data_IF_705589771016
#
_entry.id   IF_705589771016
#
_cell.length_a   1.000
_cell.length_b   1.000
_cell.length_c   1.000
_cell.angle_alpha   90.00
_cell.angle_beta   90.00
_cell.angle_gamma   90.00
#
_symmetry.space_group_name_H-M   'P 1'
#
loop_
_entity.id
_entity.type
_entity.pdbx_description
1 polymer ?
#
# COMPACT_ATOMS: atom_id res chain seq x y z
N UNK A 1 -4.75 18.87 21.65
CA UNK A 1 -5.12 20.41 21.74
C UNK A 1 -4.44 21.05 20.69
N UNK A 2 -3.51 20.63 20.01
CA UNK A 2 -3.07 21.93 18.89
C UNK A 2 -3.28 21.44 17.61
N UNK A 3 -4.54 20.75 17.14
CA UNK A 3 -5.12 20.40 15.78
C UNK A 3 -5.73 21.33 15.36
N UNK A 4 -5.58 22.42 14.80
CA UNK A 4 -6.67 22.93 13.88
C UNK A 4 -6.42 22.60 12.89
N UNK A 5 -7.04 22.01 12.02
CA UNK A 5 -6.97 21.52 10.20
C UNK A 5 -6.79 19.99 10.19
N UNK A 6 -6.20 19.38 9.39
CA UNK A 6 -6.33 18.67 8.89
C UNK A 6 -5.08 17.91 9.23
N UNK A 7 -5.09 16.33 9.67
CA UNK A 7 -3.83 15.10 10.16
C UNK A 7 -4.49 14.31 8.88
N UNK A 8 -2.74 14.12 8.85
CA UNK A 8 -2.56 13.35 7.59
C UNK A 8 -1.86 12.39 8.12
N UNK A 9 -1.76 11.13 7.73
CA UNK A 9 -1.02 9.73 8.01
C UNK A 9 -0.78 8.77 6.55
N UNK A 10 -0.11 8.06 6.78
CA UNK A 10 -0.10 6.67 5.44
C UNK A 10 -0.72 5.97 5.82
N UNK A 11 -1.82 5.36 4.09
CA UNK A 11 -2.97 4.57 4.33
C UNK A 11 -2.07 3.16 5.10
N UNK A 12 -0.82 2.97 5.62
CA UNK A 12 -0.53 1.65 6.35
C UNK A 12 -1.29 0.89 7.23
N UNK A 13 -1.03 0.34 7.71
CA UNK A 13 -2.03 -0.80 8.96
C UNK A 13 -2.07 0.19 9.89
N UNK A 14 -0.39 0.84 9.92
CA UNK A 14 -0.54 0.96 11.52
C UNK A 14 -0.99 3.02 11.29
N UNK A 15 -0.73 3.31 10.10
CA UNK A 15 -1.36 4.51 10.01
C UNK A 15 -3.15 5.18 10.45
N UNK A 16 -3.78 3.90 9.22
CA UNK A 16 -5.01 3.61 9.08
C UNK A 16 -5.80 3.39 10.78
N UNK A 17 -5.17 2.62 11.41
CA UNK A 17 -5.01 1.98 13.06
C UNK A 17 -5.20 3.99 13.49
N UNK A 18 -3.97 4.80 13.64
CA UNK A 18 -3.64 5.96 14.34
C UNK A 18 -4.64 6.82 14.05
N UNK A 19 -4.60 6.83 12.46
CA UNK A 19 -6.03 8.10 11.96
C UNK A 19 -7.21 7.66 12.37
N UNK A 20 -7.95 6.40 12.84
CA UNK A 20 -9.02 6.40 12.93
C UNK A 20 -9.34 6.65 14.66
N UNK A 21 -8.05 6.25 15.61
CA UNK A 21 -8.30 6.26 16.60
C UNK A 21 -8.21 7.86 17.23
N UNK A 22 -6.76 8.64 16.33
CA UNK A 22 -6.93 10.15 16.56
C UNK A 22 -8.82 10.90 16.00
N UNK A 23 -8.82 10.64 14.99
CA UNK A 23 -10.32 10.91 14.69
C UNK A 23 -11.60 10.54 15.65
N UNK A 24 -11.34 9.82 16.05
CA UNK A 24 -12.27 9.40 17.59
C UNK A 24 -12.26 10.32 18.49
N UNK A 25 -10.80 10.62 19.22
CA UNK A 25 -10.56 10.97 20.34
C UNK A 25 -10.87 12.93 19.77
N UNK A 26 -10.54 13.20 18.82
CA UNK A 26 -10.55 15.11 18.41
C UNK A 26 -12.73 14.93 17.90
N UNK A 27 -13.55 13.92 17.89
CA UNK A 27 -14.50 14.08 17.19
C UNK A 27 -14.49 14.39 15.65
N UNK A 28 -13.84 14.50 15.34
CA UNK A 28 -13.94 14.47 13.30
C UNK A 28 -14.01 13.59 12.73
N UNK A 29 -14.41 14.09 11.57
CA UNK A 29 -14.40 12.98 10.07
C UNK A 29 -12.89 12.33 10.07
N UNK A 30 -13.11 11.01 9.52
CA UNK A 30 -11.95 10.56 9.01
C UNK A 30 -12.18 9.53 7.39
N UNK A 31 -11.47 10.06 6.65
CA UNK A 31 -11.01 9.90 5.35
C UNK A 31 -9.85 8.78 4.65
N UNK A 32 -10.17 7.49 4.52
CA UNK A 32 -9.32 6.73 4.30
C UNK A 32 -8.87 6.72 2.74
N UNK A 33 -7.27 6.14 3.05
CA UNK A 33 -7.16 5.81 1.26
C UNK A 33 -7.19 6.72 0.10
N UNK A 34 -6.86 7.68 0.20
CA UNK A 34 -6.95 9.18 -0.69
C UNK A 34 -5.81 8.77 -2.07
N UNK A 35 -6.58 9.07 -3.47
CA UNK A 35 -5.78 8.96 -3.95
C UNK A 35 -5.28 10.27 -4.98
N UNK A 36 -6.12 11.34 -4.51
CA UNK A 36 -5.98 12.79 -4.88
C UNK A 36 -6.99 13.59 -4.16
N UNK A 37 -6.14 14.82 -3.62
CA UNK A 37 -6.45 15.73 -2.69
C UNK A 37 -6.51 17.29 -3.67
N UNK A 38 -7.75 17.53 -3.95
CA UNK A 38 -7.92 19.49 -4.77
C UNK A 38 -8.00 20.50 -3.65
N UNK A 39 -8.01 21.22 -4.37
CA UNK A 39 -8.16 22.36 -3.91
C UNK A 39 -9.40 22.52 -2.70
N UNK A 40 -9.56 22.89 -1.88
CA UNK A 40 -10.60 22.87 -0.48
C UNK A 40 -11.56 22.21 -0.07
N UNK A 41 -9.63 21.17 0.13
CA UNK A 41 -9.77 19.60 0.61
C UNK A 41 -10.91 18.44 -0.21
N UNK A 42 -11.10 18.86 -1.44
CA UNK A 42 -11.64 17.91 -1.91
C UNK A 42 -11.20 16.53 -2.33
N UNK A 43 -11.66 15.18 -2.12
CA UNK A 43 -10.89 14.26 -1.84
C UNK A 43 -11.53 12.85 -2.72
N UNK A 44 -10.36 12.33 -3.03
CA UNK A 44 -10.73 11.43 -4.36
C UNK A 44 -10.13 9.70 -3.49
N UNK A 45 -11.04 8.86 -3.73
CA UNK A 45 -10.47 7.63 -3.48
C UNK A 45 -11.47 6.54 -4.33
N UNK A 46 -10.40 5.57 -4.77
CA UNK A 46 -11.25 4.63 -5.36
C UNK A 46 -11.88 3.77 -4.31
N UNK A 47 -13.43 3.41 -5.02
CA UNK A 47 -13.87 2.24 -4.30
C UNK A 47 -14.38 0.96 -5.17
N UNK A 48 -15.18 -0.04 -4.00
CA UNK A 48 -15.37 -1.03 -5.12
C UNK A 48 -14.27 -1.53 -5.72
N UNK A 49 -13.29 -2.13 -5.14
CA UNK A 49 -12.16 -2.90 -5.93
C UNK A 49 -11.77 -1.75 -7.08
N UNK A 50 -12.02 -0.28 -7.46
CA UNK A 50 -11.62 0.22 -8.37
C UNK A 50 -12.93 0.40 -9.44
N UNK A 51 -14.33 0.14 -9.03
CA UNK A 51 -15.10 -0.10 -10.21
C UNK A 51 -15.64 1.30 -10.04
N UNK A 52 -15.73 2.02 -8.69
CA UNK A 52 -16.67 3.40 -8.58
C UNK A 52 -14.90 4.53 -7.99
N UNK A 53 -15.50 6.00 -7.94
CA UNK A 53 -14.85 6.67 -7.32
C UNK A 53 -15.69 7.55 -6.60
N UNK A 54 -15.18 7.57 -5.59
CA UNK A 54 -16.23 8.28 -4.51
C UNK A 54 -15.19 9.96 -4.82
N UNK A 55 -16.15 10.91 -4.36
CA UNK A 55 -15.76 12.45 -3.91
C UNK A 55 -16.19 12.84 -3.18
N UNK A 56 -15.29 13.02 -1.80
CA UNK A 56 -15.95 13.81 -0.44
C UNK A 56 -15.38 15.23 -0.73
N UNK A 57 -15.75 16.06 0.45
CA UNK A 57 -15.17 17.47 0.80
C UNK A 57 -15.43 17.27 2.06
N UNK A 58 -14.31 17.94 3.11
CA UNK A 58 -14.79 18.44 4.55
C UNK A 58 -14.83 19.98 4.39
N UNK A 59 -15.66 20.26 5.30
CA UNK A 59 -16.14 21.99 5.58
C UNK A 59 -15.32 21.58 7.02
N UNK A 60 -14.29 21.61 7.46
CA UNK A 60 -13.68 21.49 8.99
C UNK A 60 -12.55 20.66 8.88
N UNK A 61 -12.44 20.64 10.01
CA UNK A 61 -10.88 19.67 10.92
C UNK A 61 -11.06 17.96 10.73
N UNK A 62 -10.30 17.60 10.12
CA UNK A 62 -10.80 16.18 9.85
C UNK A 62 -9.21 15.62 9.89
N UNK A 63 -9.48 14.31 9.42
CA UNK A 63 -8.55 13.08 9.82
C UNK A 63 -8.03 12.50 8.66
N UNK A 64 -7.32 12.25 8.11
CA UNK A 64 -7.04 11.55 5.87
C UNK A 64 -5.84 11.03 5.91
N UNK A 65 -6.18 9.91 5.39
CA UNK A 65 -5.35 8.68 5.43
C UNK A 65 -4.57 8.80 3.84
N UNK A 66 -3.91 9.14 3.54
CA UNK A 66 -3.04 9.10 1.76
C UNK A 66 -2.34 7.10 1.67
N UNK A 67 -2.64 7.06 0.15
CA UNK A 67 -2.52 5.99 -0.50
C UNK A 67 -1.19 6.03 -0.61
N UNK A 68 -0.48 4.85 -0.09
CA UNK A 68 1.24 4.64 -0.79
C UNK A 68 1.36 4.72 -2.05
N UNK A 69 2.21 5.57 -2.06
CA UNK A 69 2.77 5.81 -4.12
C UNK A 69 1.72 6.90 -5.18
N UNK A 70 0.62 7.15 -4.16
CA UNK A 70 -0.34 7.83 -4.89
C UNK A 70 -0.11 9.36 -4.82
N UNK A 71 1.30 9.95 -4.34
CA UNK A 71 1.45 11.25 -4.01
C UNK A 71 2.84 11.38 -3.98
N UNK A 72 3.03 12.54 -5.21
CA UNK A 72 4.44 12.88 -5.54
C UNK A 72 5.08 13.22 -3.75
N UNK A 73 6.58 13.00 -3.86
CA UNK A 73 7.33 13.23 -2.81
C UNK A 73 7.44 14.76 -2.27
N UNK A 74 7.19 15.59 -1.26
CA UNK A 74 7.49 17.26 -0.86
C UNK A 74 8.93 16.75 -1.03
N UNK A 75 9.28 18.46 -1.06
CA UNK A 75 11.02 18.73 -1.37
C UNK A 75 11.28 18.76 0.14
N UNK A 76 12.41 18.61 0.59
CA UNK A 76 12.92 18.41 1.81
C UNK A 76 13.63 20.39 2.42
N UNK A 77 13.37 21.30 1.40
CA UNK A 77 13.74 22.15 2.31
C UNK A 77 12.53 23.28 2.90
N UNK A 78 12.02 22.71 3.57
CA UNK A 78 10.84 23.04 5.02
C UNK A 78 11.88 22.94 5.93
N UNK A 79 11.85 24.14 7.31
CA UNK A 79 12.52 24.10 8.49
C UNK A 79 11.37 24.06 9.52
N UNK A 80 11.01 23.08 10.29
CA UNK A 80 10.32 22.64 10.94
C UNK A 80 10.72 22.50 12.93
N UNK A 81 10.36 23.62 13.19
CA UNK A 81 10.59 23.29 15.27
C UNK A 81 9.98 21.66 15.48
N UNK A 82 11.00 21.27 15.94
CA UNK A 82 11.30 20.12 17.21
C UNK A 82 10.84 20.61 18.51
N UNK A 83 9.37 20.06 18.33
CA UNK A 83 8.84 19.79 19.88
C UNK A 83 8.84 18.40 20.88
N UNK A 84 9.39 18.31 21.35
CA UNK A 84 9.65 17.13 22.14
C UNK A 84 8.45 16.98 23.33
N UNK A 85 7.36 15.74 23.43
CA UNK A 85 6.45 16.16 24.32
C UNK A 85 6.58 14.84 25.05
N UNK A 86 6.70 14.45 26.42
CA UNK A 86 7.02 13.43 27.01
C UNK A 86 5.43 12.01 27.25
N UNK A 87 5.50 11.12 26.86
CA UNK A 87 4.50 10.15 27.06
C UNK A 87 4.81 9.79 28.13
N UNK A 88 2.86 9.93 28.77
CA UNK A 88 2.65 9.20 30.44
C UNK A 88 1.90 7.99 30.20
N UNK A 89 1.85 7.68 28.63
CA UNK A 89 1.14 6.27 28.51
C UNK A 89 1.50 4.85 29.21
N UNK A 90 1.25 4.06 30.01
CA UNK A 90 1.82 2.78 29.72
C UNK A 90 1.42 2.14 28.69
N UNK A 91 2.69 1.69 28.06
CA UNK A 91 2.63 0.39 26.93
C UNK A 91 2.13 -0.90 27.11
N UNK A 92 0.93 -1.40 27.09
CA UNK A 92 0.61 -2.62 27.25
C UNK A 92 1.48 -4.12 26.56
N UNK A 93 2.21 -3.55 25.42
CA UNK A 93 2.53 -4.52 24.60
C UNK A 93 3.59 -3.88 24.08
N UNK A 94 5.02 -5.09 24.49
CA UNK A 94 6.28 -4.45 24.33
C UNK A 94 6.52 -5.96 23.08
N UNK A 95 7.75 -4.60 21.97
CA UNK A 95 8.58 -5.47 21.56
C UNK A 95 9.41 -6.32 22.00
N UNK A 96 9.46 -7.48 21.94
CA UNK A 96 10.32 -7.92 22.67
C UNK A 96 11.88 -8.54 21.78
N UNK A 97 11.66 -8.30 20.62
CA UNK A 97 12.47 -8.71 19.63
C UNK A 97 12.22 -8.10 18.07
N UNK A 98 12.99 -7.10 17.27
CA UNK A 98 12.47 -6.62 16.32
C UNK A 98 13.74 -7.22 15.73
N UNK A 99 13.21 -8.72 14.75
CA UNK A 99 14.00 -9.13 13.40
C UNK A 99 14.50 -8.55 12.36
N UNK A 100 15.39 -7.73 12.62
CA UNK A 100 15.74 -7.43 11.10
C UNK A 100 16.36 -8.70 9.70
N UNK A 101 15.42 -8.55 9.12
CA UNK A 101 15.39 -9.48 7.73
C UNK A 101 16.43 -8.83 7.58
N UNK A 102 17.73 -9.04 7.37
CA UNK A 102 19.08 -8.78 6.68
C UNK A 102 18.73 -9.79 5.36
N UNK A 103 18.72 -8.88 4.22
CA UNK A 103 18.22 -9.18 2.70
C UNK A 103 17.19 -9.48 2.40
N UNK A 104 16.54 -9.32 2.75
CA UNK A 104 14.88 -9.02 2.66
C UNK A 104 14.78 -8.11 1.38
N UNK A 105 14.27 -8.65 -0.03
CA UNK A 105 13.57 -8.08 -1.00
C UNK A 105 13.22 -6.52 -0.54
N UNK A 106 12.85 -5.74 -1.81
CA UNK A 106 11.83 -4.84 -1.10
C UNK A 106 10.32 -5.15 -0.85
N UNK A 107 9.52 -4.59 -0.19
CA UNK A 107 8.70 -4.95 0.40
C UNK A 107 7.67 -4.35 -0.83
N UNK A 108 6.40 -5.40 -1.74
CA UNK A 108 5.57 -4.90 -2.36
C UNK A 108 4.62 -3.81 -2.20
N UNK A 109 4.40 -3.62 -1.12
CA UNK A 109 4.06 -2.05 -0.52
C UNK A 109 4.68 -0.95 -0.93
N UNK A 110 6.30 -0.98 -0.75
CA UNK A 110 7.26 0.06 -0.84
C UNK A 110 7.48 0.39 -2.17
N UNK A 111 7.91 -0.60 -3.52
CA UNK A 111 8.35 -0.70 -4.30
C UNK A 111 7.59 0.23 -5.42
N UNK A 112 7.97 0.70 -6.20
CA UNK A 112 7.82 1.88 -7.45
C UNK A 112 7.70 0.43 -8.51
N UNK A 113 8.38 -0.34 -8.84
CA UNK A 113 8.28 -1.64 -9.90
C UNK A 113 8.14 -2.88 -9.31
N UNK A 114 7.16 -3.59 -9.60
CA UNK A 114 6.62 -4.71 -9.14
C UNK A 114 6.12 -5.87 -10.58
N UNK A 115 6.93 -7.16 -10.06
CA UNK A 115 6.49 -8.01 -10.90
C UNK A 115 6.21 -9.26 -10.47
N UNK A 116 5.14 -9.50 -10.85
CA UNK A 116 4.07 -10.39 -9.72
C UNK A 116 3.67 -12.02 -10.66
N UNK A 117 3.84 -13.05 -9.56
CA UNK A 117 3.66 -14.20 -10.45
C UNK A 117 2.39 -14.72 -10.22
N UNK A 118 1.69 -15.19 -11.29
CA UNK A 118 -0.06 -16.41 -10.84
C UNK A 118 0.60 -17.82 -10.63
N UNK A 119 -0.38 -18.51 -10.53
CA UNK A 119 -0.47 -19.94 -10.57
C UNK A 119 -0.32 -20.32 -12.06
N UNK A 120 0.03 -19.50 -12.87
CA UNK A 120 0.48 -19.88 -14.93
C UNK A 120 1.64 -19.93 -14.79
N UNK A 121 2.54 -19.84 -13.59
CA UNK A 121 4.07 -20.22 -13.68
C UNK A 121 4.45 -21.24 -13.45
N UNK A 122 3.59 -21.90 -13.00
CA UNK A 122 3.41 -23.83 -13.39
C UNK A 122 4.23 -24.39 -12.68
N UNK A 123 4.69 -23.63 -11.90
CA UNK A 123 5.90 -24.36 -10.55
C UNK A 123 6.73 -23.09 -9.58
N UNK A 124 6.55 -22.98 -8.36
CA UNK A 124 6.82 -21.90 -7.45
C UNK A 124 8.68 -21.97 -7.78
N UNK A 125 9.48 -23.02 -8.25
CA UNK A 125 10.70 -22.64 -8.95
C UNK A 125 11.10 -21.46 -10.16
N UNK A 126 9.95 -21.17 -10.72
CA UNK A 126 10.03 -21.00 -12.02
C UNK A 126 9.91 -19.25 -11.39
N UNK A 127 9.47 -18.63 -9.74
CA UNK A 127 9.90 -17.36 -9.37
C UNK A 127 11.12 -17.04 -9.52
N UNK A 128 11.79 -17.83 -9.45
CA UNK A 128 13.20 -17.57 -9.56
C UNK A 128 13.88 -16.24 -11.04
N UNK A 129 13.08 -16.86 -11.64
CA UNK A 129 12.53 -16.37 -13.16
C UNK A 129 12.47 -14.90 -12.80
N UNK A 130 10.93 -14.75 -11.77
CA UNK A 130 11.06 -13.58 -11.57
C UNK A 130 12.03 -12.56 -10.78
N UNK A 131 12.83 -13.22 -9.88
CA UNK A 131 13.50 -12.74 -8.60
C UNK A 131 14.97 -12.40 -9.95
N UNK A 132 15.04 -13.08 -10.86
CA UNK A 132 16.69 -12.78 -11.65
C UNK A 132 16.22 -11.32 -12.07
N UNK A 133 14.95 -11.30 -12.82
CA UNK A 133 14.23 -9.50 -13.50
C UNK A 133 14.29 -9.02 -12.70
N UNK A 134 13.66 -9.25 -11.57
CA UNK A 134 13.70 -8.17 -10.43
C UNK A 134 14.80 -7.34 -9.70
N UNK A 135 16.19 -8.18 -9.73
CA UNK A 135 17.36 -7.71 -9.43
C UNK A 135 17.77 -6.85 -10.26
N UNK A 136 17.53 -6.95 -11.77
CA UNK A 136 18.18 -6.20 -12.72
C UNK A 136 17.44 -4.66 -12.94
N UNK A 137 15.98 -5.10 -12.67
CA UNK A 137 15.31 -3.32 -12.73
C UNK A 137 14.79 -2.64 -11.52
N UNK A 138 15.12 -3.40 -10.06
CA UNK A 138 15.01 -2.61 -8.44
C UNK A 138 13.62 -3.35 -8.70
N UNK A 139 12.94 -3.95 -9.15
CA UNK A 139 11.26 -4.19 -8.82
C UNK A 139 11.72 -5.28 -7.29
N UNK A 140 10.58 -5.51 -6.87
CA UNK A 140 9.87 -5.83 -5.50
C UNK A 140 9.14 -7.62 -6.62
N UNK A 141 9.12 -8.89 -5.67
CA UNK A 141 8.33 -9.61 -6.54
C UNK A 141 7.03 -10.00 -5.63
N UNK A 142 6.30 -9.97 -6.35
CA UNK A 142 4.49 -10.12 -5.82
C UNK A 142 4.20 -11.61 -5.93
N UNK A 143 3.20 -11.76 -5.83
CA UNK A 143 2.21 -12.88 -6.16
C UNK A 143 0.80 -13.08 -5.83
N UNK A 144 0.06 -14.00 -7.04
CA UNK A 144 -1.19 -13.71 -6.62
C UNK A 144 -1.66 -14.49 -5.37
N UNK A 145 -3.06 -14.19 -5.01
CA UNK A 145 -3.51 -15.51 -4.04
C UNK A 145 -3.62 -17.36 -4.53
N UNK A 146 -3.81 -17.57 -5.77
CA UNK A 146 -3.79 -18.49 -6.21
C UNK A 146 -2.43 -19.04 -6.35
N UNK A 147 -1.70 -18.58 -6.33
CA UNK A 147 -0.19 -19.35 -6.39
C UNK A 147 0.51 -19.14 -4.94
N UNK A 148 -0.38 -18.27 -3.59
CA UNK A 148 0.42 -18.42 -2.48
C UNK A 148 -0.68 -19.24 -1.72
N UNK A 149 -1.70 -19.85 -2.44
CA UNK A 149 -2.74 -20.77 -1.88
C UNK A 149 -2.47 -22.35 -2.36
N UNK A 150 -1.65 -22.32 -3.12
CA UNK A 150 -1.23 -23.39 -4.01
C UNK A 150 0.60 -23.74 -3.55
N UNK A 151 1.42 -23.07 -3.35
CA UNK A 151 2.78 -23.13 -2.95
C UNK A 151 2.95 -22.93 -1.64
N UNK A 152 3.24 -23.77 -0.70
CA UNK A 152 3.61 -23.45 0.73
C UNK A 152 5.44 -22.27 0.27
N UNK A 153 6.54 -22.58 -1.34
CA UNK A 153 7.29 -21.62 -0.33
C UNK A 153 7.10 -20.44 -1.00
N UNK A 154 5.87 -19.92 -1.73
CA UNK A 154 5.34 -18.51 -2.04
C UNK A 154 4.70 -18.01 -0.75
N UNK A 155 4.96 -17.03 -0.09
CA UNK A 155 4.54 -16.48 1.40
C UNK A 155 3.68 -15.66 1.48
N UNK A 156 2.86 -15.72 1.88
CA UNK A 156 1.40 -14.49 1.68
C UNK A 156 1.92 -13.34 1.93
N UNK A 157 3.28 -12.63 2.72
CA UNK A 157 3.84 -11.44 2.58
C UNK A 157 3.71 -10.92 1.10
N UNK A 158 4.02 -11.99 0.10
CA UNK A 158 4.15 -11.31 -1.76
C UNK A 158 2.47 -11.11 -1.87
N UNK A 159 1.86 -11.57 -0.91
CA UNK A 159 0.26 -11.43 -1.65
C UNK A 159 -0.37 -10.09 -2.63
N UNK A 160 -0.74 -10.36 -3.14
CA UNK A 160 -1.05 -8.79 -4.08
C UNK A 160 -2.44 -9.07 -4.02
N UNK A 161 -3.67 -7.98 -3.68
CA UNK A 161 -4.86 -8.23 -3.82
C UNK A 161 -5.75 -7.65 -2.64
N UNK A 162 -6.92 -8.09 -2.56
CA UNK A 162 -7.89 -7.44 -2.37
C UNK A 162 -7.52 -8.35 -0.71
N UNK A 163 -7.31 -9.31 -0.42
CA UNK A 163 -6.61 -9.93 0.71
C UNK A 163 -5.20 -10.12 1.28
N UNK A 164 -4.83 -9.75 0.41
CA UNK A 164 -3.17 -9.07 0.26
C UNK A 164 -2.77 -7.70 0.64
N UNK A 165 -1.75 -7.05 0.17
CA UNK A 165 -1.29 -5.67 -0.26
C UNK A 165 -2.29 -5.22 -1.01
N UNK A 166 -2.33 -4.08 -1.28
CA UNK A 166 -2.99 -3.18 -2.11
C UNK A 166 -1.48 -2.55 -2.41
N UNK A 167 -0.76 -2.13 -3.53
CA UNK A 167 -0.02 -1.61 -3.96
C UNK A 167 -0.51 -0.50 -5.27
N UNK A 168 0.62 0.51 -5.95
CA UNK A 168 0.10 1.31 -6.43
C UNK A 168 1.56 1.95 -7.19
N UNK A 169 2.21 0.61 -7.60
CA UNK A 169 3.76 0.87 -8.25
C UNK A 169 3.79 1.51 -9.72
N UNK A 170 4.74 2.71 -10.10
CA UNK A 170 4.58 3.35 -11.38
C UNK A 170 4.40 2.18 -12.44
N UNK A 171 4.80 0.96 -12.19
CA UNK A 171 5.40 -0.63 -13.32
C UNK A 171 4.54 -1.39 -12.23
N UNK A 172 3.49 -2.32 -12.68
CA UNK A 172 3.22 -3.89 -12.55
C UNK A 172 3.47 -4.84 -13.67
N UNK A 173 4.38 -5.84 -13.42
CA UNK A 173 4.73 -6.32 -14.49
C UNK A 173 3.93 -7.80 -13.52
N UNK A 174 2.67 -7.96 -14.26
CA UNK A 174 2.04 -9.34 -13.90
C UNK A 174 2.08 -10.65 -15.20
N UNK A 175 3.02 -11.75 -14.81
CA UNK A 175 3.02 -13.00 -14.94
C UNK A 175 2.59 -14.37 -14.60
N UNK A 176 1.50 -14.54 -15.76
CA UNK A 176 0.64 -16.10 -15.49
C UNK A 176 -0.63 -15.38 -14.50
N UNK A 177 -0.69 -14.62 -14.66
CA UNK A 177 -1.97 -14.25 -13.85
C UNK A 177 -3.34 -13.97 -14.29
N UNK A 178 -4.13 -14.57 -14.04
CA UNK A 178 -5.57 -14.49 -14.80
C UNK A 178 -6.40 -13.22 -14.86
N UNK A 179 -6.32 -12.21 -13.87
CA UNK A 179 -6.77 -10.95 -13.33
C UNK A 179 -8.26 -10.87 -13.03
N UNK A 180 -8.46 -12.13 -12.16
CA UNK A 180 -9.08 -12.08 -11.14
C UNK A 180 -9.68 -10.75 -10.43
N UNK A 181 -10.71 -10.48 -10.38
CA UNK A 181 -11.32 -9.11 -9.80
C UNK A 181 -10.51 -8.69 -8.65
N UNK A 182 -10.85 -9.98 -7.34
CA UNK A 182 -9.56 -9.64 -6.24
C UNK A 182 -8.38 -9.58 -6.17
N UNK A 183 -7.70 -9.69 -7.27
CA UNK A 183 -5.94 -9.66 -7.80
C UNK A 183 -6.17 -7.65 -8.72
N UNK A 184 -7.06 -7.37 -9.05
CA UNK A 184 -7.40 -6.03 -9.99
C UNK A 184 -7.53 -5.21 -8.52
N UNK A 185 -8.25 -5.47 -7.62
CA UNK A 185 -8.24 -4.77 -6.74
C UNK A 185 -7.34 -4.19 -6.06
N UNK A 186 -5.86 -5.05 -5.91
CA UNK A 186 -4.67 -4.64 -5.43
C UNK A 186 -3.98 -4.13 -6.11
N UNK A 187 -4.16 -4.19 -7.16
CA UNK A 187 -3.14 -3.16 -7.99
C UNK A 187 -3.44 -2.38 -9.74
N UNK A 188 -4.54 -2.56 -9.49
CA UNK A 188 -5.10 -1.62 -10.58
C UNK A 188 -4.68 0.09 -11.00
N UNK A 189 -4.47 0.28 -9.73
CA UNK A 189 -4.24 1.48 -9.60
C UNK A 189 -2.92 2.73 -9.76
N UNK A 190 -2.25 0.90 -10.75
CA UNK A 190 -0.58 1.15 -11.09
C UNK A 190 -0.43 2.09 -12.17
N UNK A 191 0.25 3.14 -12.43
CA UNK A 191 0.16 3.70 -13.40
C UNK A 191 0.61 3.02 -15.13
N UNK A 192 1.29 1.76 -14.71
CA UNK A 192 1.23 1.30 -16.26
C UNK A 192 1.44 -0.37 -15.68
N UNK A 193 0.56 -1.33 -16.70
CA UNK A 193 0.15 -2.77 -16.13
C UNK A 193 0.81 -3.24 -17.26
N UNK A 194 1.39 -4.39 -17.44
CA UNK A 194 2.25 -4.83 -18.11
C UNK A 194 1.48 -6.38 -17.83
N UNK A 195 0.85 -7.27 -18.57
CA UNK A 195 0.30 -7.99 -18.31
C UNK A 195 1.48 -9.48 -19.44
N UNK A 196 1.79 -10.05 -19.16
CA UNK A 196 2.27 -11.93 -20.25
C UNK A 196 1.99 -13.30 -19.19
N UNK A 197 0.66 -13.25 -20.32
CA UNK A 197 -0.10 -14.64 -20.34
C UNK A 197 -0.10 -15.02 -21.65
N UNK A 198 -0.21 -16.52 -21.70
CA UNK A 198 -0.82 -17.64 -22.77
C UNK A 198 -1.86 -17.59 -23.04
N UNK A 199 -2.89 -16.67 -21.98
CA UNK A 199 -4.50 -16.21 -22.61
C UNK A 199 -4.31 -14.90 -22.97
N UNK A 200 -5.06 -14.94 -24.12
CA UNK A 200 -5.32 -13.35 -24.80
C UNK A 200 -6.08 -12.11 -24.41
#
# INVERSE_FOLDING_TARGET
PHCEGVVIASSSPTGRELASQIASKLGVPVVQDLTEIGQDLKMTRSIYSGKAIETSAASGSCVITLRQNAFESAGSDGNAELITVDSTSEVSVAVKEAMAKAGERLDVSEADIIISGGRGMGDPANFSHLNEVADVIGAAVGASRAAVDSWDEIPHSMQVGQTGKTVNPSLYIAVGISGAIQHLAGMRSSKYIVAINKDP
#
